data_IF_081601986514
#
_entry.id   IF_081601986514
#
_cell.length_a   1.000
_cell.length_b   1.000
_cell.length_c   1.000
_cell.angle_alpha   90.00
_cell.angle_beta   90.00
_cell.angle_gamma   90.00
#
_symmetry.space_group_name_H-M   'P 1'
#
loop_
_entity.id
_entity.type
_entity.pdbx_description
1 polymer ?
#
# COMPACT_ATOMS: atom_id res chain seq x y z
N UNK A 1 -11.73 13.99 -0.39
CA UNK A 1 -11.08 13.14 -1.13
C UNK A 1 -11.94 13.06 -2.42
N UNK A 2 -11.02 13.56 -3.85
CA UNK A 2 -11.67 13.33 -5.06
C UNK A 2 -11.08 11.97 -5.65
N UNK A 3 -9.60 11.76 -5.52
CA UNK A 3 -9.37 10.62 -5.78
C UNK A 3 -8.03 9.83 -4.55
N UNK A 4 -7.63 8.38 -5.30
CA UNK A 4 -6.51 8.01 -3.89
C UNK A 4 -5.60 7.68 -5.34
N UNK A 5 -4.65 9.06 -5.44
CA UNK A 5 -4.00 8.59 -6.28
C UNK A 5 -2.18 8.54 -5.68
N UNK A 6 -1.93 9.14 -4.17
CA UNK A 6 -0.98 8.51 -3.38
C UNK A 6 -1.21 9.13 -2.40
N UNK A 7 -1.03 9.21 -1.35
CA UNK A 7 -0.37 9.26 0.18
C UNK A 7 -0.30 10.33 1.03
N UNK A 8 0.29 11.17 -0.32
CA UNK A 8 0.71 12.33 0.33
C UNK A 8 -0.36 13.38 -0.20
N UNK A 9 -1.49 12.90 -0.95
CA UNK A 9 -2.41 13.80 -1.32
C UNK A 9 -3.78 13.65 -0.01
N UNK A 10 -3.57 12.47 0.73
CA UNK A 10 -4.30 12.81 2.23
C UNK A 10 -4.27 13.28 3.26
N UNK A 11 -5.05 14.49 3.81
CA UNK A 11 -4.78 14.51 5.24
C UNK A 11 -5.05 13.33 6.15
N UNK A 12 -4.16 13.47 7.32
CA UNK A 12 -4.39 12.39 8.42
C UNK A 12 -5.61 11.63 8.77
N UNK A 13 -6.70 12.94 8.85
CA UNK A 13 -8.37 13.04 9.22
C UNK A 13 -8.58 12.01 8.43
N UNK A 14 -8.51 12.15 6.84
CA UNK A 14 -8.91 11.88 5.60
C UNK A 14 -8.69 10.34 5.96
N UNK A 15 -6.97 10.00 6.19
CA UNK A 15 -6.76 8.52 6.56
C UNK A 15 -7.40 8.04 7.89
N UNK A 16 -7.81 8.37 8.82
CA UNK A 16 -8.11 7.85 9.89
C UNK A 16 -10.20 7.57 9.74
N UNK A 17 -10.66 9.07 8.61
CA UNK A 17 -12.35 8.41 8.41
C UNK A 17 -11.80 7.45 7.08
N UNK A 18 -11.04 6.63 6.49
CA UNK A 18 -10.62 5.43 5.78
C UNK A 18 -10.57 4.30 6.65
N UNK A 19 -9.95 4.70 7.76
CA UNK A 19 -9.79 3.27 8.82
C UNK A 19 -11.10 3.23 8.98
N UNK A 20 -11.87 4.30 9.87
CA UNK A 20 -13.17 3.75 10.71
C UNK A 20 -14.17 3.18 9.97
N UNK A 21 -13.92 3.77 8.30
CA UNK A 21 -15.13 2.61 7.67
C UNK A 21 -14.40 1.68 7.29
N UNK A 22 -13.27 1.06 7.06
CA UNK A 22 -13.15 0.12 6.92
C UNK A 22 -13.31 -0.83 7.90
N UNK A 23 -13.04 -0.89 9.32
CA UNK A 23 -13.19 -1.61 10.69
C UNK A 23 -15.08 -1.79 10.22
N UNK A 24 -15.87 -0.47 10.17
CA UNK A 24 -17.42 -0.81 10.10
C UNK A 24 -17.51 -1.99 9.17
N UNK A 25 -16.95 -1.85 7.87
CA UNK A 25 -16.97 -2.86 6.56
C UNK A 25 -16.62 -3.77 6.59
N UNK A 26 -15.66 -4.27 7.55
CA UNK A 26 -15.09 -5.41 8.37
C UNK A 26 -15.89 -5.85 9.15
N UNK A 27 -16.22 -5.49 9.90
CA UNK A 27 -17.42 -5.87 11.07
C UNK A 27 -19.13 -6.30 10.27
N UNK A 28 -19.67 -5.66 9.66
CA UNK A 28 -20.31 -5.67 8.70
C UNK A 28 -20.32 -6.86 8.05
N UNK A 29 -19.23 -7.19 7.49
CA UNK A 29 -19.19 -8.61 6.67
C UNK A 29 -18.96 -9.85 7.63
N UNK A 30 -18.17 -9.66 8.47
CA UNK A 30 -18.16 -10.74 9.82
C UNK A 30 -19.37 -11.02 10.44
N UNK A 31 -20.25 -10.10 10.56
CA UNK A 31 -21.50 -10.40 11.02
C UNK A 31 -22.53 -10.40 10.09
N UNK A 32 -22.27 -10.88 8.86
CA UNK A 32 -23.49 -10.78 7.95
C UNK A 32 -24.35 -10.07 7.81
N UNK A 33 -24.08 -8.83 8.03
CA UNK A 33 -24.73 -7.47 7.66
C UNK A 33 -24.85 -7.06 6.29
N UNK A 34 -25.76 -6.81 5.69
CA UNK A 34 -25.96 -6.37 4.49
C UNK A 34 -25.49 -5.14 4.21
N UNK A 35 -23.91 -4.87 3.10
CA UNK A 35 -23.95 -3.22 2.97
C UNK A 35 -23.39 -3.12 1.64
N UNK A 36 -24.92 -3.11 0.71
CA UNK A 36 -25.06 -2.88 -0.89
C UNK A 36 -24.59 -1.70 -1.21
N UNK A 37 -23.62 -0.87 -0.58
CA UNK A 37 -23.48 1.26 -0.99
C UNK A 37 -23.23 1.10 -1.78
N UNK A 38 -22.60 0.36 -3.21
CA UNK A 38 -22.45 0.98 -4.54
C UNK A 38 -22.95 -0.10 -5.23
N UNK A 39 -24.62 -0.71 -5.07
CA UNK A 39 -25.22 -1.14 -5.75
C UNK A 39 -25.63 -0.37 -7.10
N UNK A 40 -25.41 -0.69 -8.30
CA UNK A 40 -25.58 -0.35 -9.46
C UNK A 40 -24.55 0.19 -10.49
N UNK A 41 -23.33 0.61 -9.63
CA UNK A 41 -22.02 1.24 -10.03
C UNK A 41 -21.34 0.34 -10.65
N UNK A 42 -20.19 0.67 -11.32
CA UNK A 42 -19.31 -0.02 -12.23
C UNK A 42 -18.00 0.84 -11.48
N UNK A 43 -17.16 0.20 -11.54
CA UNK A 43 -15.29 0.12 -11.81
C UNK A 43 -14.37 -0.61 -12.50
N UNK A 44 -13.97 -0.02 -13.15
CA UNK A 44 -13.04 -0.57 -14.11
C UNK A 44 -11.18 -0.94 -13.40
N UNK A 45 -10.87 -2.08 -13.64
CA UNK A 45 -9.79 -2.55 -12.70
C UNK A 45 -8.63 -2.55 -14.16
N UNK A 46 -8.13 -1.69 -14.47
CA UNK A 46 -6.69 -1.27 -15.05
C UNK A 46 -5.42 -2.47 -14.72
N UNK A 47 -4.93 -3.30 -15.21
CA UNK A 47 -3.67 -3.79 -14.84
C UNK A 47 -2.71 -3.80 -16.02
N UNK A 48 -1.62 -2.98 -15.81
CA UNK A 48 -0.20 -3.25 -16.97
C UNK A 48 0.82 -4.10 -16.05
N UNK A 49 0.53 -4.19 -14.45
CA UNK A 49 1.36 -5.09 -13.60
C UNK A 49 0.38 -6.49 -13.21
N UNK A 50 0.66 -7.37 -13.05
CA UNK A 50 -0.41 -8.53 -12.57
C UNK A 50 -0.03 -8.29 -11.54
N UNK A 51 -1.67 -8.62 -10.16
CA UNK A 51 -1.25 -8.94 -8.79
C UNK A 51 -2.88 -9.80 -8.95
N UNK A 52 -2.16 -10.82 -7.92
CA UNK A 52 -3.26 -11.72 -7.66
C UNK A 52 -4.54 -11.08 -6.34
N UNK A 53 -3.67 -10.48 -5.51
CA UNK A 53 -4.38 -9.60 -3.98
C UNK A 53 -5.17 -8.54 -4.74
N UNK A 54 -4.72 -7.84 -5.53
CA UNK A 54 -5.34 -6.80 -6.11
C UNK A 54 -6.19 -7.05 -6.49
N UNK A 55 -6.61 -7.51 -7.57
CA UNK A 55 -7.30 -8.22 -8.38
C UNK A 55 -8.61 -8.58 -7.81
N UNK A 56 -8.11 -9.60 -6.49
CA UNK A 56 -9.39 -10.79 -6.11
C UNK A 56 -9.79 -9.44 -4.87
N UNK A 57 -9.13 -9.03 -4.50
CA UNK A 57 -9.37 -7.99 -3.08
C UNK A 57 -10.03 -6.66 -4.00
N UNK A 58 -10.64 -6.14 -4.76
CA UNK A 58 -11.36 -5.04 -5.97
C UNK A 58 -12.46 -5.75 -6.41
N UNK A 59 -12.02 -7.17 -6.57
CA UNK A 59 -13.35 -7.32 -7.49
C UNK A 59 -14.62 -8.49 -6.44
N UNK A 60 -13.69 -8.72 -5.53
CA UNK A 60 -14.92 -9.20 -4.17
C UNK A 60 -15.28 -8.29 -3.75
N UNK A 61 -14.64 -7.13 -3.17
CA UNK A 61 -14.51 -5.54 -2.49
C UNK A 61 -16.10 -4.86 -3.52
N UNK A 62 -15.97 -5.16 -4.18
CA UNK A 62 -17.14 -4.51 -5.66
C UNK A 62 -18.22 -5.51 -5.38
N UNK A 63 -18.14 -6.21 -5.75
CA UNK A 63 -19.27 -7.59 -5.15
C UNK A 63 -19.75 -7.37 -4.11
N UNK A 64 -19.35 -7.52 -2.96
CA UNK A 64 -19.88 -7.44 -1.27
C UNK A 64 -20.68 -6.06 -1.42
N UNK A 65 -20.53 -4.73 -1.93
CA UNK A 65 -20.97 -3.77 -2.08
C UNK A 65 -21.71 -3.28 -2.99
N UNK A 66 -22.31 -4.47 -3.22
CA UNK A 66 -23.13 -4.29 -4.47
C UNK A 66 -22.97 -4.17 -5.83
N UNK A 67 -21.99 -3.42 -6.26
CA UNK A 67 -21.52 -3.12 -7.38
C UNK A 67 -21.09 -4.38 -8.24
N UNK A 68 -19.95 -3.86 -9.52
CA UNK A 68 -19.66 -4.48 -10.81
C UNK A 68 -18.28 -3.92 -10.94
N UNK A 69 -17.74 -5.20 -10.91
CA UNK A 69 -15.68 -4.74 -11.51
C UNK A 69 -15.54 -5.13 -12.75
N UNK A 70 -14.80 -4.81 -13.46
CA UNK A 70 -14.33 -5.21 -14.72
C UNK A 70 -13.28 -4.94 -14.76
N UNK A 71 -12.69 -6.58 -14.73
CA UNK A 71 -11.18 -6.74 -14.95
C UNK A 71 -10.54 -6.15 -16.72
N UNK A 72 -9.65 -5.20 -16.78
CA UNK A 72 -9.15 -4.93 -17.79
C UNK A 72 -7.47 -4.87 -18.01
N UNK A 73 -7.45 -6.25 -18.88
CA UNK A 73 -6.23 -6.53 -18.96
C UNK A 73 -5.63 -5.24 -19.90
N UNK A 74 -4.25 -4.65 -19.35
CA UNK A 74 -4.00 -3.56 -20.82
C UNK A 74 -3.15 -4.23 -21.75
N UNK A 75 -2.81 -5.45 -21.92
CA UNK A 75 -2.62 -6.09 -23.13
C UNK A 75 -3.59 -6.52 -23.77
N UNK A 76 -5.16 -6.51 -23.51
CA UNK A 76 -6.46 -6.59 -24.32
C UNK A 76 -7.21 -4.97 -24.44
N UNK A 77 -6.66 -3.98 -23.84
CA UNK A 77 -6.80 -2.36 -24.24
C UNK A 77 -5.94 -1.83 -25.24
N UNK A 78 -6.71 -0.91 -25.80
CA UNK A 78 -5.70 0.13 -26.94
C UNK A 78 -4.79 1.23 -25.70
N UNK A 79 -4.96 1.16 -24.89
CA UNK A 79 -4.11 2.01 -23.86
C UNK A 79 -2.66 1.34 -23.85
N UNK A 80 -2.13 -0.34 -24.28
CA UNK A 80 -1.70 -0.68 -24.46
C UNK A 80 -1.15 -0.66 -25.95
N UNK A 81 -1.84 -0.30 -26.55
CA UNK A 81 -1.39 -0.23 -27.93
C UNK A 81 -1.32 0.87 -28.60
N UNK A 82 -0.84 2.19 -27.60
CA UNK A 82 -0.95 3.73 -27.94
C UNK A 82 -1.83 4.34 -28.14
N UNK A 83 -3.09 4.39 -27.81
CA UNK A 83 -3.96 4.96 -27.24
C UNK A 83 -3.42 5.97 -26.03
N UNK A 84 -3.76 7.28 -26.48
CA UNK A 84 -3.27 8.10 -25.28
C UNK A 84 -4.09 7.86 -24.19
N UNK A 85 -3.41 8.20 -22.60
CA UNK A 85 -4.33 7.40 -21.78
C UNK A 85 -5.16 8.54 -21.28
N UNK A 86 -5.33 9.89 -22.35
CA UNK A 86 -6.22 11.25 -21.53
C UNK A 86 -7.85 10.52 -22.64
N UNK A 87 -7.51 9.97 -23.65
CA UNK A 87 -8.93 9.37 -24.51
C UNK A 87 -9.44 8.34 -23.67
N UNK A 88 -8.36 7.41 -22.96
CA UNK A 88 -9.22 6.20 -22.57
C UNK A 88 -9.69 6.64 -21.22
N UNK A 89 -9.25 7.71 -20.69
CA UNK A 89 -9.91 8.25 -19.30
C UNK A 89 -11.54 8.87 -19.64
N UNK A 90 -11.47 9.78 -20.53
CA UNK A 90 -12.62 10.37 -21.31
C UNK A 90 -13.46 9.39 -21.46
N UNK A 91 -13.09 8.56 -22.64
CA UNK A 91 -14.49 7.15 -22.81
C UNK A 91 -14.80 5.92 -21.73
N UNK A 92 -13.37 5.74 -20.79
CA UNK A 92 -14.16 5.04 -19.42
C UNK A 92 -14.95 5.87 -18.73
N UNK A 93 -14.74 7.22 -18.83
CA UNK A 93 -15.82 8.54 -17.51
C UNK A 93 -17.47 8.33 -18.35
N UNK A 94 -17.43 7.51 -19.25
CA UNK A 94 -18.62 8.09 -20.43
C UNK A 94 -19.69 6.58 -19.42
N UNK A 95 -18.39 5.33 -18.84
CA UNK A 95 -19.44 3.84 -19.31
C UNK A 95 -19.60 3.81 -17.56
N UNK A 96 -18.27 4.02 -16.48
CA UNK A 96 -17.95 3.68 -15.50
C UNK A 96 -18.21 4.94 -14.12
N UNK A 97 -17.83 4.08 -12.91
CA UNK A 97 -18.27 5.35 -11.86
C UNK A 97 -17.44 5.17 -11.06
N UNK A 98 -15.87 4.49 -11.57
CA UNK A 98 -14.75 4.87 -10.99
C UNK A 98 -13.61 3.84 -11.72
N UNK A 99 -12.29 4.20 -11.26
CA UNK A 99 -11.27 3.69 -12.29
C UNK A 99 -10.38 3.17 -11.08
N UNK A 100 -10.04 1.86 -10.87
CA UNK A 100 -8.30 1.32 -10.25
C UNK A 100 -7.37 1.09 -11.31
N UNK A 101 -6.13 1.65 -11.15
CA UNK A 101 -5.17 1.66 -12.19
C UNK A 101 -4.11 0.96 -11.51
N UNK A 102 -3.38 -0.60 -11.61
CA UNK A 102 -2.15 -0.87 -11.56
C UNK A 102 -1.20 -0.60 -12.65
N UNK A 103 -0.29 0.05 -12.48
CA UNK A 103 0.42 0.31 -13.67
C UNK A 103 1.98 0.49 -13.18
N UNK A 104 3.27 1.19 -13.61
CA UNK A 104 4.21 1.74 -13.50
C UNK A 104 4.43 2.99 -13.32
N UNK A 105 3.89 3.71 -14.24
CA UNK A 105 3.92 5.61 -13.94
C UNK A 105 2.80 6.27 -13.18
N UNK A 106 3.58 6.94 -12.44
CA UNK A 106 2.46 7.98 -11.42
C UNK A 106 1.87 8.69 -11.99
N UNK A 107 2.55 9.22 -13.24
CA UNK A 107 2.46 10.13 -14.43
C UNK A 107 0.80 9.40 -15.40
N UNK A 108 0.88 8.31 -15.37
CA UNK A 108 -0.81 7.66 -15.50
C UNK A 108 -1.57 7.77 -14.63
N UNK A 109 -1.64 7.42 -13.51
CA UNK A 109 -2.70 7.58 -12.55
C UNK A 109 -3.25 9.33 -12.58
N UNK A 110 -2.16 10.00 -12.44
CA UNK A 110 -2.32 11.18 -12.56
C UNK A 110 -3.36 12.03 -13.60
N UNK A 111 -3.19 11.15 -15.12
CA UNK A 111 -3.12 11.83 -16.32
C UNK A 111 -5.35 11.19 -15.82
N UNK A 112 -5.27 9.60 -16.08
CA UNK A 112 -6.54 9.22 -15.41
C UNK A 112 -7.05 10.47 -14.61
N UNK A 113 -7.04 11.07 -14.07
CA UNK A 113 -7.85 11.37 -12.96
C UNK A 113 -7.83 13.18 -13.48
N UNK A 114 -6.82 13.62 -13.75
CA UNK A 114 -7.03 14.75 -14.70
C UNK A 114 -7.68 14.91 -15.99
N UNK A 115 -8.17 14.18 -16.66
CA UNK A 115 -8.58 13.83 -18.06
C UNK A 115 -10.01 13.09 -17.83
N UNK A 116 -10.13 12.30 -16.42
CA UNK A 116 -11.66 11.70 -16.23
C UNK A 116 -12.31 13.11 -15.41
N UNK A 117 -13.83 12.29 -15.73
CA UNK A 117 -14.52 12.79 -14.93
C UNK A 117 -15.02 12.12 -13.74
N UNK A 118 -14.43 11.23 -13.69
CA UNK A 118 -14.89 10.13 -12.11
C UNK A 118 -13.57 9.58 -11.55
N UNK A 119 -13.89 9.27 -9.99
CA UNK A 119 -12.46 9.11 -9.34
C UNK A 119 -11.28 8.28 -9.78
N UNK A 120 -10.29 8.40 -9.33
CA UNK A 120 -9.25 7.52 -9.88
C UNK A 120 -8.29 7.02 -8.33
N UNK A 121 -8.44 5.65 -8.23
CA UNK A 121 -7.94 4.82 -7.75
C UNK A 121 -6.33 4.10 -8.03
N UNK A 122 -5.27 4.99 -7.08
CA UNK A 122 -3.80 4.24 -7.11
C UNK A 122 -3.65 3.00 -7.05
N UNK A 123 -4.03 1.27 -7.42
CA UNK A 123 -3.38 0.38 -6.95
C UNK A 123 -2.16 -0.25 -7.08
N UNK A 124 -1.61 0.69 -7.65
CA UNK A 124 0.01 0.69 -7.27
C UNK A 124 0.57 1.02 -8.50
N UNK A 125 2.19 2.50 -7.93
CA UNK A 125 2.64 2.52 -9.53
C UNK A 125 4.52 2.50 -8.50
N UNK A 126 5.18 2.94 -9.45
CA UNK A 126 6.61 2.08 -8.92
C UNK A 126 6.95 3.86 -8.12
N UNK A 127 5.98 4.64 -7.86
CA UNK A 127 6.00 5.92 -6.76
C UNK A 127 5.21 5.63 -5.65
N UNK A 128 3.98 4.99 -5.65
CA UNK A 128 3.37 4.84 -4.27
C UNK A 128 2.46 3.44 -4.71
N UNK A 129 1.75 2.95 -3.45
CA UNK A 129 1.14 1.78 -3.20
C UNK A 129 -0.05 2.22 -1.99
N UNK A 130 -0.83 3.10 -1.52
CA UNK A 130 -1.88 3.57 -0.91
C UNK A 130 -2.74 2.89 -0.35
N UNK A 131 -3.35 1.71 -1.67
CA UNK A 131 -3.92 0.68 -0.91
C UNK A 131 -3.49 -0.22 0.34
N UNK A 132 -2.25 0.02 -0.12
CA UNK A 132 -1.37 -1.26 0.75
C UNK A 132 -1.45 -0.50 2.13
N UNK A 133 -0.45 0.64 2.47
CA UNK A 133 -0.80 1.10 3.68
C UNK A 133 -1.89 1.61 4.11
N UNK A 134 -2.89 1.64 3.53
CA UNK A 134 -3.75 2.06 4.47
C UNK A 134 -4.01 0.64 5.45
N UNK A 135 -4.37 -0.53 4.47
CA UNK A 135 -4.26 -1.80 4.75
C UNK A 135 -3.02 -1.87 6.51
N UNK A 136 -1.94 -1.78 5.88
CA UNK A 136 -0.58 -1.72 6.90
C UNK A 136 -1.42 -0.97 8.25
N UNK A 137 -2.02 0.38 8.45
CA UNK A 137 -2.39 1.45 9.27
C UNK A 137 -3.72 1.06 9.71
N UNK A 138 -4.74 -0.19 8.88
CA UNK A 138 -5.71 -0.79 9.67
C UNK A 138 -4.89 -1.86 10.57
N UNK A 139 -4.30 -2.57 10.29
CA UNK A 139 -3.76 -3.88 11.02
C UNK A 139 -3.50 -3.34 12.16
N UNK A 140 -2.27 -2.14 11.98
CA UNK A 140 -1.37 -1.64 13.38
C UNK A 140 -2.15 -1.08 13.75
N UNK A 141 -3.89 -0.63 13.42
CA UNK A 141 -4.42 0.16 14.62
C UNK A 141 -5.46 -1.15 15.44
N UNK A 142 -5.99 -2.30 14.70
CA UNK A 142 -6.65 -3.02 15.01
C UNK A 142 -5.58 -3.97 16.29
N UNK A 143 -4.41 -4.05 16.08
CA UNK A 143 -3.49 -4.84 17.12
C UNK A 143 -3.14 -4.13 18.38
N UNK A 144 -3.11 -2.88 18.20
CA UNK A 144 -2.07 -1.67 19.09
C UNK A 144 -3.19 -0.77 19.65
N UNK A 145 -4.82 -0.50 18.80
CA UNK A 145 -5.27 0.05 19.29
C UNK A 145 -5.02 1.84 18.59
N UNK A 146 -4.10 2.04 18.55
CA UNK A 146 -3.86 3.51 18.77
C UNK A 146 -2.55 3.52 17.65
N UNK A 147 -2.17 5.25 17.15
CA UNK A 147 -0.97 5.51 16.44
C UNK A 147 -0.35 6.35 17.17
N UNK A 148 -0.71 6.89 18.46
CA UNK A 148 0.12 7.87 19.35
C UNK A 148 1.07 6.88 20.23
N UNK A 149 2.38 7.59 19.87
CA UNK A 149 3.75 6.81 20.89
C UNK A 149 4.37 5.84 20.03
N UNK A 150 3.54 5.24 18.75
CA UNK A 150 4.03 4.01 18.20
C UNK A 150 5.00 4.54 17.44
N UNK A 151 6.36 3.31 17.04
CA UNK A 151 7.20 3.72 16.08
C UNK A 151 7.48 2.47 15.17
N UNK A 152 7.02 2.82 13.73
CA UNK A 152 7.35 1.80 12.52
C UNK A 152 8.73 2.11 11.87
N UNK A 153 9.27 0.60 11.89
CA UNK A 153 10.48 0.47 11.03
C UNK A 153 10.00 -0.38 9.63
N UNK A 154 11.01 0.40 8.78
CA UNK A 154 10.77 -0.21 7.64
C UNK A 154 11.97 -0.74 7.19
N UNK A 155 12.57 -1.71 6.85
CA UNK A 155 14.04 -2.76 6.33
C UNK A 155 13.82 -2.96 5.26
N UNK A 156 14.67 -2.20 4.17
CA UNK A 156 14.61 -2.58 2.33
C UNK A 156 15.05 -1.79 1.84
N UNK A 157 14.46 -1.99 0.74
CA UNK A 157 14.27 -1.09 -0.72
C UNK A 157 13.26 0.55 -0.42
N UNK A 158 13.85 1.44 -0.60
CA UNK A 158 13.52 2.77 -1.02
C UNK A 158 12.57 3.06 -1.77
N UNK A 159 11.45 2.04 -1.95
CA UNK A 159 10.49 2.23 -3.34
C UNK A 159 9.32 2.54 -2.59
N UNK A 160 8.50 2.18 -3.70
CA UNK A 160 7.05 2.89 -3.68
C UNK A 160 6.39 2.60 -1.98
N UNK A 161 6.75 1.18 -1.44
CA UNK A 161 6.37 1.21 -0.01
C UNK A 161 6.79 1.79 0.98
N UNK A 162 8.35 1.96 0.81
CA UNK A 162 8.93 2.69 1.69
C UNK A 162 7.84 4.67 1.77
N UNK A 163 7.95 4.84 0.50
CA UNK A 163 7.56 6.21 0.02
C UNK A 163 6.17 6.25 0.95
N UNK A 164 5.27 5.53 0.70
CA UNK A 164 3.40 5.45 1.25
C UNK A 164 3.84 4.88 2.89
N UNK A 165 4.82 4.32 3.38
CA UNK A 165 4.91 4.29 4.78
C UNK A 165 5.04 5.07 5.26
N UNK A 166 6.05 6.03 5.29
CA UNK A 166 6.79 6.99 5.85
C UNK A 166 5.72 8.27 5.56
N UNK A 167 4.95 8.47 4.63
CA UNK A 167 3.60 9.48 4.44
C UNK A 167 2.80 9.23 5.15
N UNK A 168 2.02 8.04 5.05
CA UNK A 168 1.09 7.38 6.17
C UNK A 168 1.80 7.34 7.51
N UNK A 169 2.38 6.60 8.11
CA UNK A 169 2.74 6.76 8.82
C UNK A 169 3.10 7.97 10.15
N UNK A 170 3.44 9.09 9.33
CA UNK A 170 3.95 10.55 10.16
C UNK A 170 2.45 10.82 9.51
N UNK A 171 1.54 11.31 8.96
CA UNK A 171 0.56 11.61 8.86
C UNK A 171 -0.54 11.03 9.81
N UNK A 172 -0.37 9.88 10.53
CA UNK A 172 -1.41 9.37 11.90
C UNK A 172 -0.51 9.42 12.96
N UNK A 173 0.87 10.08 13.08
CA UNK A 173 1.46 10.86 14.27
C UNK A 173 2.36 9.63 14.70
N UNK A 174 2.71 8.53 13.92
CA UNK A 174 3.35 7.70 14.39
C UNK A 174 4.91 8.47 14.52
N UNK A 175 6.08 7.31 14.67
CA UNK A 175 7.31 7.89 14.48
C UNK A 175 7.66 7.40 13.60
N UNK A 176 8.53 6.99 12.86
CA UNK A 176 8.91 6.49 11.31
C UNK A 176 10.52 6.15 11.11
N UNK A 177 10.94 5.27 11.35
CA UNK A 177 12.60 4.70 10.90
C UNK A 177 12.35 4.02 9.76
N UNK A 178 13.42 4.42 8.62
CA UNK A 178 13.74 3.54 7.43
C UNK A 178 14.97 3.00 7.27
N UNK A 179 15.35 2.00 7.03
CA UNK A 179 16.78 1.38 6.65
C UNK A 179 16.55 0.97 5.72
N UNK A 180 17.87 1.64 4.36
CA UNK A 180 18.15 1.52 3.22
C UNK A 180 19.58 1.25 2.91
N UNK A 181 19.84 0.89 1.95
CA UNK A 181 21.01 0.54 1.51
C UNK A 181 21.92 2.08 0.74
N UNK A 182 22.77 2.62 0.53
CA UNK A 182 23.16 4.11 -0.08
C UNK A 182 22.93 3.83 -1.73
N UNK A 183 21.71 4.56 -2.33
CA UNK A 183 21.72 4.13 -3.56
C UNK A 183 20.32 3.82 -3.79
N UNK A 184 19.80 3.48 -3.04
CA UNK A 184 18.08 2.80 -2.62
C UNK A 184 17.69 4.08 -1.24
N UNK A 185 17.33 4.47 -1.63
CA UNK A 185 17.12 6.03 -0.51
C UNK A 185 15.64 6.48 -1.32
N UNK A 186 14.15 6.50 -0.10
CA UNK A 186 13.16 6.76 -0.90
C UNK A 186 12.99 8.55 -1.43
N UNK A 187 12.13 8.30 -2.31
CA UNK A 187 11.82 9.28 -3.25
C UNK A 187 12.18 10.98 -2.74
N UNK A 188 13.05 11.88 -3.18
CA UNK A 188 13.43 12.92 -2.73
C UNK A 188 11.73 14.08 -2.28
N UNK A 189 11.15 13.30 -2.98
CA UNK A 189 9.98 14.23 -2.56
C UNK A 189 9.01 13.89 -1.12
N UNK A 190 9.43 12.60 -1.30
CA UNK A 190 9.16 11.95 0.47
C UNK A 190 9.68 12.45 1.29
N UNK A 191 11.24 12.12 1.04
CA UNK A 191 12.13 12.84 1.98
C UNK A 191 11.94 14.12 2.44
N UNK A 192 11.68 15.17 1.65
CA UNK A 192 11.17 17.06 1.84
C UNK A 192 10.10 16.84 2.68
N UNK A 193 9.23 16.32 2.33
CA UNK A 193 7.44 15.95 3.36
C UNK A 193 7.92 15.52 3.98
N UNK A 194 8.84 14.45 4.67
CA UNK A 194 9.33 14.27 6.45
C UNK A 194 10.14 15.06 6.79
N UNK A 195 11.31 15.81 6.42
CA UNK A 195 11.66 17.35 7.43
C UNK A 195 10.93 17.73 8.03
N UNK A 196 9.47 17.89 7.55
CA UNK A 196 8.79 18.93 8.00
C UNK A 196 8.12 18.12 9.85
N UNK A 197 8.34 16.73 10.03
CA UNK A 197 7.83 16.10 11.13
C UNK A 197 9.06 15.63 11.89
N UNK A 198 10.52 16.29 11.79
CA UNK A 198 11.51 16.75 12.47
C UNK A 198 12.07 15.49 12.86
N UNK A 199 12.18 15.24 14.08
CA UNK A 199 12.44 13.73 15.27
C UNK A 199 11.70 12.35 15.24
N UNK A 200 10.37 12.66 14.59
CA UNK A 200 9.96 11.43 14.28
C UNK A 200 10.05 10.89 13.00
N UNK A 201 10.84 11.23 12.31
CA UNK A 201 11.39 10.56 11.20
C UNK A 201 12.98 10.18 11.11
N UNK A 202 13.34 9.22 10.91
CA UNK A 202 14.89 8.81 10.30
C UNK A 202 14.94 8.22 9.06
N UNK A 203 16.32 8.31 8.63
CA UNK A 203 16.74 7.14 7.65
C UNK A 203 18.21 6.97 8.02
N UNK A 204 18.40 6.01 7.66
CA UNK A 204 19.74 5.29 8.15
C UNK A 204 20.08 4.43 7.50
N UNK A 205 21.23 4.02 7.38
CA UNK A 205 21.82 2.65 6.54
C UNK A 205 22.30 1.39 7.43
N UNK A 206 21.58 1.72 8.70
CA UNK A 206 21.91 0.47 9.66
C UNK A 206 20.36 -0.19 10.08
N UNK A 207 20.28 -0.92 9.90
CA UNK A 207 18.66 -2.46 9.93
C UNK A 207 18.50 -2.16 11.56
N UNK A 208 19.72 -2.11 12.42
CA UNK A 208 19.29 -2.77 13.95
C UNK A 208 19.12 -1.15 14.60
N UNK A 209 19.46 0.05 14.31
CA UNK A 209 19.72 1.21 14.58
C UNK A 209 18.29 1.31 14.54
N UNK A 210 17.44 1.68 13.19
CA UNK A 210 16.01 1.64 12.52
C UNK A 210 15.32 0.92 13.86
N UNK A 211 15.57 -0.56 13.83
CA UNK A 211 14.52 -1.60 14.11
C UNK A 211 14.54 -0.95 15.77
N UNK A 212 15.74 -0.63 16.25
CA UNK A 212 16.01 -0.19 17.86
C UNK A 212 14.15 0.74 18.42
N UNK A 213 13.49 -0.02 19.03
CA UNK A 213 12.65 -0.07 20.30
C UNK A 213 11.48 0.13 19.68
N UNK A 214 11.04 -0.27 17.78
CA UNK A 214 10.28 -0.21 17.45
C UNK A 214 9.06 -1.35 17.18
N UNK A 215 7.72 -0.44 17.59
CA UNK A 215 6.08 -1.68 17.92
C UNK A 215 5.98 -2.14 16.70
N UNK A 216 6.04 -2.06 15.35
CA UNK A 216 6.11 -2.54 13.80
C UNK A 216 7.45 -2.69 13.31
N UNK A 217 7.87 -3.66 12.65
CA UNK A 217 8.80 -4.28 11.53
C UNK A 217 8.30 -4.23 10.46
N UNK A 218 8.62 -3.56 9.51
CA UNK A 218 7.70 -3.99 7.91
C UNK A 218 8.78 -3.83 7.10
N UNK A 219 8.94 -5.04 5.88
CA UNK A 219 9.14 -4.86 4.64
C UNK A 219 9.13 -5.59 3.51
N UNK A 220 9.05 -5.35 2.21
CA UNK A 220 8.97 -5.80 1.17
C UNK A 220 10.53 -6.80 0.43
N UNK A 221 10.32 -6.91 -0.19
CA UNK A 221 10.51 -7.56 -1.53
C UNK A 221 11.93 -6.60 -2.25
N UNK A 222 13.03 -7.15 -2.33
CA UNK A 222 14.66 -6.22 -2.42
C UNK A 222 14.33 -6.25 -4.08
N UNK A 223 13.49 -7.22 -4.39
CA UNK A 223 13.47 -6.36 -6.03
C UNK A 223 11.75 -6.21 -6.43
N UNK A 224 11.40 -5.41 -6.77
CA UNK A 224 10.16 -5.62 -7.42
C UNK A 224 9.97 -6.01 -8.34
N UNK A 225 8.47 -6.27 -8.86
CA UNK A 225 8.36 -6.36 -10.21
C UNK A 225 8.90 -5.58 -11.28
N UNK A 226 9.25 -5.96 -12.65
CA UNK A 226 9.98 -5.29 -13.44
C UNK A 226 11.29 -5.32 -13.50
N UNK A 227 12.17 -5.60 -12.02
CA UNK A 227 13.73 -5.15 -11.74
C UNK A 227 13.90 -6.43 -11.60
N UNK A 228 13.58 -7.65 -11.89
CA UNK A 228 13.82 -9.12 -11.73
C UNK A 228 15.25 -9.34 -12.50
N UNK A 229 15.36 -7.90 -13.41
CA UNK A 229 17.07 -8.35 -14.40
C UNK A 229 18.48 -7.64 -13.44
N UNK A 230 17.79 -7.02 -11.95
CA UNK A 230 18.54 -6.34 -11.24
C UNK A 230 18.86 -7.38 -9.75
N UNK A 231 17.85 -8.36 -9.87
CA UNK A 231 17.70 -9.68 -8.66
C UNK A 231 19.17 -9.18 -7.86
N UNK A 232 20.27 -10.14 -8.65
CA UNK A 232 21.87 -10.31 -8.22
C UNK A 232 22.63 -9.19 -7.46
N UNK A 233 22.31 -8.11 -8.47
CA UNK A 233 22.84 -7.16 -7.88
C UNK A 233 22.22 -6.65 -6.40
N UNK A 234 20.70 -6.75 -6.41
CA UNK A 234 20.14 -5.92 -5.23
C UNK A 234 20.71 -7.30 -4.10
N UNK A 235 20.57 -8.08 -4.56
CA UNK A 235 20.91 -9.29 -3.13
C UNK A 235 22.68 -9.13 -2.02
N UNK A 236 23.38 -8.60 -3.23
CA UNK A 236 24.26 -7.84 -2.93
C UNK A 236 23.98 -6.74 -2.25
N UNK A 237 23.63 -5.59 -2.73
CA UNK A 237 23.47 -4.19 -1.96
C UNK A 237 22.62 -4.58 -0.77
N UNK A 238 21.15 -5.28 -0.36
CA UNK A 238 20.45 -5.92 0.15
C UNK A 238 21.41 -6.78 1.50
N UNK A 239 22.50 -7.12 1.69
CA UNK A 239 23.06 -8.04 2.07
C UNK A 239 23.18 -7.17 3.85
N UNK A 240 22.13 -8.05 5.00
CA UNK A 240 22.50 -7.76 5.84
C UNK A 240 20.94 -6.29 6.50
N UNK A 241 20.16 -6.67 5.46
CA UNK A 241 18.97 -5.65 5.30
C UNK A 241 17.36 -6.63 5.54
N UNK A 242 17.98 -7.67 6.13
CA UNK A 242 16.62 -9.04 6.61
C UNK A 242 16.19 -8.35 7.62
N UNK A 243 15.14 -8.74 8.00
CA UNK A 243 14.07 -9.34 8.89
C UNK A 243 14.74 -10.79 9.33
N UNK A 244 15.25 -10.49 10.87
CA UNK A 244 15.72 -11.96 11.37
C UNK A 244 15.47 -11.36 12.89
N UNK A 245 16.27 -12.49 13.27
CA UNK A 245 16.13 -12.68 15.43
C UNK A 245 17.11 -11.21 15.98
N UNK A 246 18.00 -11.05 15.14
CA UNK A 246 19.11 -10.06 15.84
C UNK A 246 18.47 -8.57 15.45
N UNK A 247 17.65 -8.54 14.23
CA UNK A 247 16.58 -7.22 14.07
C UNK A 247 15.34 -7.08 15.20
N UNK A 248 14.66 -7.83 15.42
CA UNK A 248 13.46 -8.31 16.12
C UNK A 248 13.87 -7.91 17.51
N UNK A 249 14.67 -8.90 18.02
CA UNK A 249 15.83 -8.45 19.21
C UNK A 249 15.73 -7.09 19.56
N UNK A 250 15.65 -6.28 18.55
CA UNK A 250 16.24 -4.27 18.81
C UNK A 250 15.10 -3.70 19.06
N UNK A 251 13.61 -4.47 18.37
CA UNK A 251 12.50 -3.77 18.88
C UNK A 251 11.88 -4.22 20.24
N UNK A 252 10.62 -3.98 20.05
CA UNK A 252 10.07 -3.84 21.25
C UNK A 252 9.62 -5.55 21.36
N UNK A 253 9.14 -5.96 22.69
CA UNK A 253 8.99 -7.86 22.91
C UNK A 253 7.54 -7.90 22.11
N UNK A 254 6.68 -6.94 22.31
CA UNK A 254 5.57 -7.25 21.07
C UNK A 254 5.48 -6.76 20.26
N UNK A 255 6.20 -6.73 19.78
CA UNK A 255 6.75 -5.86 18.10
C UNK A 255 6.15 -6.53 16.67
N UNK A 256 5.17 -5.93 16.37
CA UNK A 256 4.45 -6.83 14.99
C UNK A 256 5.67 -6.64 13.69
N UNK A 257 5.11 -7.78 13.09
CA UNK A 257 5.87 -8.05 11.32
C UNK A 257 4.78 -7.71 10.25
N UNK A 258 5.04 -7.01 9.68
CA UNK A 258 4.30 -6.59 8.17
C UNK A 258 4.73 -7.10 7.04
N UNK A 259 4.34 -7.57 6.40
CA UNK A 259 4.26 -7.91 4.72
C UNK A 259 4.23 -7.87 3.73
N UNK A 260 3.78 -6.78 2.75
CA UNK A 260 2.79 -6.89 2.11
C UNK A 260 2.61 -7.54 0.54
N UNK A 261 3.42 -9.19 0.68
CA UNK A 261 3.19 -10.12 0.19
C UNK A 261 3.63 -9.93 -1.34
N UNK A 262 4.20 -10.60 -1.95
CA UNK A 262 4.57 -12.29 -1.86
C UNK A 262 5.93 -11.94 -0.89
N UNK A 263 6.14 -12.86 -0.23
CA UNK A 263 7.64 -12.58 0.80
C UNK A 263 8.70 -14.05 -0.07
N UNK A 264 10.02 -13.57 0.08
CA UNK A 264 10.57 -14.60 0.03
C UNK A 264 11.81 -14.78 0.65
N UNK A 265 11.26 -15.63 1.63
CA UNK A 265 12.06 -16.30 2.83
C UNK A 265 13.77 -16.34 2.61
N UNK A 266 14.22 -16.20 3.73
CA UNK A 266 15.23 -16.13 3.75
C UNK A 266 16.74 -15.17 2.73
N UNK A 267 15.43 -14.25 2.08
CA UNK A 267 16.04 -13.02 1.46
C UNK A 267 16.04 -11.80 2.47
N UNK A 268 14.46 -10.45 2.08
CA UNK A 268 14.49 -10.10 2.95
C UNK A 268 13.57 -10.92 4.49
N UNK A 269 13.53 -11.54 4.67
CA UNK A 269 12.74 -11.76 6.40
C UNK A 269 12.66 -14.02 6.59
N UNK A 270 13.38 -14.25 7.39
CA UNK A 270 13.82 -15.14 7.39
C UNK A 270 12.33 -16.07 7.55
N UNK A 271 12.17 -17.08 7.29
CA UNK A 271 11.12 -18.55 7.51
C UNK A 271 10.87 -18.56 8.57
N UNK A 272 12.08 -18.24 10.13
CA UNK A 272 11.14 -18.45 11.33
C UNK A 272 10.55 -17.12 11.76
N UNK A 273 10.96 -15.64 11.56
CA UNK A 273 10.21 -14.63 11.91
C UNK A 273 9.05 -14.59 10.98
N UNK A 274 9.48 -14.98 9.52
CA UNK A 274 7.76 -14.77 9.48
C UNK A 274 6.76 -15.93 9.59
N UNK A 275 7.40 -17.04 9.71
CA UNK A 275 6.10 -17.90 10.24
C UNK A 275 5.78 -17.68 11.97
N UNK A 276 6.52 -16.74 12.54
CA UNK A 276 6.00 -16.21 13.69
C UNK A 276 5.30 -15.35 14.22
N UNK A 277 5.01 -14.63 13.24
CA UNK A 277 4.65 -12.88 12.70
C UNK A 277 3.23 -13.44 11.43
N UNK A 278 3.27 -14.67 10.88
CA UNK A 278 2.21 -15.25 10.25
C UNK A 278 0.29 -14.59 10.05
N UNK A 279 -0.13 -14.79 11.35
CA UNK A 279 -1.24 -14.04 11.80
C UNK A 279 -1.47 -12.92 11.69
N UNK A 280 -0.57 -11.75 11.59
CA UNK A 280 -0.35 -10.70 11.28
C UNK A 280 -0.45 -10.35 10.13
N UNK A 281 0.52 -10.80 9.19
CA UNK A 281 0.75 -10.63 7.99
C UNK A 281 -0.16 -11.16 6.96
N UNK A 282 -0.66 -12.76 7.27
CA UNK A 282 -2.40 -12.83 6.68
C UNK A 282 -3.27 -12.02 6.84
N UNK A 283 -3.37 -11.34 8.17
CA UNK A 283 -4.50 -10.07 8.50
C UNK A 283 -4.43 -8.76 7.76
N UNK A 284 -3.25 -8.49 7.66
CA UNK A 284 -2.81 -7.25 7.03
C UNK A 284 -3.08 -7.71 5.40
N UNK A 285 -2.73 -8.72 4.44
CA UNK A 285 -3.25 -9.50 3.74
C UNK A 285 -4.99 -8.97 3.41
N UNK A 286 -5.82 -9.51 4.35
CA UNK A 286 -6.98 -9.48 4.97
C UNK A 286 -7.68 -7.96 4.75
N UNK A 287 -7.19 -7.45 5.36
CA UNK A 287 -7.60 -5.64 5.48
C UNK A 287 -7.53 -5.13 4.43
N UNK A 288 -6.60 -5.63 3.32
CA UNK A 288 -6.64 -5.24 2.00
C UNK A 288 -7.88 -5.12 1.32
N UNK A 289 -8.44 -6.30 1.34
CA UNK A 289 -10.03 -5.76 1.00
C UNK A 289 -10.99 -4.98 1.93
N UNK A 290 -10.85 -5.06 3.26
CA UNK A 290 -11.35 -3.91 4.06
C UNK A 290 -11.61 -2.06 3.68
N UNK A 291 -9.86 -1.84 3.52
CA UNK A 291 -9.76 -0.31 3.29
C UNK A 291 -10.08 -0.35 1.96
N UNK A 292 -9.61 -0.97 1.06
CA UNK A 292 -10.09 -0.88 -0.42
C UNK A 292 -11.79 -0.91 -0.77
N UNK A 293 -12.23 -1.42 -0.15
CA UNK A 293 -13.95 -1.23 -0.24
C UNK A 293 -14.50 0.31 0.80
N UNK A 294 -13.45 0.75 1.90
CA UNK A 294 -14.02 2.18 2.27
C UNK A 294 -13.50 3.25 1.23
N UNK A 295 -12.51 3.01 0.74
CA UNK A 295 -11.63 3.73 -0.44
C UNK A 295 -13.02 3.61 -1.61
N UNK A 296 -13.05 2.80 -2.10
CA UNK A 296 -14.52 2.89 -2.79
C UNK A 296 -15.72 3.37 -2.63
N UNK A 297 -16.40 2.77 -1.21
CA UNK A 297 -17.31 3.81 -1.14
C UNK A 297 -17.33 4.96 -1.24
N UNK A 298 -16.04 5.52 0.09
CA UNK A 298 -15.62 7.00 -0.10
C UNK A 298 -15.58 7.97 -1.29
N UNK A 299 -15.42 7.41 -2.55
CA UNK A 299 -14.95 7.80 -3.74
C UNK A 299 -16.58 7.68 -5.03
N UNK A 300 -17.14 6.62 -4.73
CA UNK A 300 -18.05 6.38 -5.28
C UNK A 300 -19.29 6.33 -5.05
N UNK A 301 -20.05 6.28 -3.42
CA UNK A 301 -20.82 6.79 -3.22
C UNK A 301 -22.03 8.15 -3.19
#
# INVERSE_FOLDING_TARGET
>A
MKHLLKMLDLSGEEILEILDLADQLKYELKHSIPHPYLKGKSIGLIFQKASTRTRVSFETGMYQLGGHALFLSANDLQIGRGEPVQDTARVLSRYLNGIMIRTFEQKEVEDLAEYGSIPVINGLTDFSHPCQVLADLMTIRERKSTFDGLKMCFIGDGNNMANSLIVGGLKVGMEVSIACPEGYHPDPQVLEFAKAYGDKFTLTDQPLEAAKDADVVITDVWASMGQEGEAEKRKVAFNGYQINDDVMAQAHADAMVLHCLPAHREEEITEKVFEAHADEIFEEAENRLHAQKAVMVKLMK
#
